data_IF_760594262787
#
_entry.id   IF_760594262787
#
_cell.length_a   1.000
_cell.length_b   1.000
_cell.length_c   1.000
_cell.angle_alpha   90.00
_cell.angle_beta   90.00
_cell.angle_gamma   90.00
#
_symmetry.space_group_name_H-M   'P 1'
#
loop_
_entity.id
_entity.type
_entity.pdbx_description
1 polymer ?
#
# COMPACT_ATOMS: atom_id res chain seq x y z
N UNK A 1 -2.18 -11.28 20.73
CA UNK A 1 -2.57 -12.71 20.40
C UNK A 1 -2.00 -12.96 19.44
N UNK A 2 -2.17 -14.02 18.51
CA UNK A 2 -1.53 -14.87 17.54
C UNK A 2 -2.68 -15.21 16.61
N UNK A 3 -2.56 -14.95 15.25
CA UNK A 3 -3.76 -15.40 14.37
C UNK A 3 -3.77 -17.24 14.08
N UNK A 4 -4.99 -17.71 14.73
CA UNK A 4 -4.51 -19.35 14.36
C UNK A 4 -4.46 -19.84 12.88
N UNK A 5 -4.50 -18.87 11.79
CA UNK A 5 -4.81 -19.25 10.43
C UNK A 5 -3.03 -18.60 10.19
N UNK A 6 -2.56 -17.41 10.23
CA UNK A 6 -1.33 -17.60 9.89
C UNK A 6 -0.03 -17.12 10.50
N UNK A 7 -0.46 -17.06 11.94
CA UNK A 7 0.61 -16.79 12.96
C UNK A 7 0.74 -15.40 12.98
N UNK A 8 0.17 -14.22 12.64
CA UNK A 8 0.62 -13.02 12.86
C UNK A 8 0.34 -12.04 13.87
N UNK A 9 1.12 -11.68 14.41
CA UNK A 9 0.97 -10.77 16.33
C UNK A 9 -0.10 -9.83 16.13
N UNK A 10 -0.73 -10.08 16.67
CA UNK A 10 -2.18 -9.04 16.38
C UNK A 10 -2.18 -8.30 18.13
N UNK A 11 -2.99 -7.08 18.39
CA UNK A 11 -3.49 -6.59 19.69
C UNK A 11 -4.40 -7.32 20.34
N UNK A 12 -4.20 -7.94 22.22
CA UNK A 12 -5.25 -8.46 22.39
C UNK A 12 -6.74 -8.12 22.07
N UNK A 13 -7.05 -6.93 21.76
CA UNK A 13 -8.37 -7.14 21.69
C UNK A 13 -8.99 -6.39 20.54
N UNK A 14 -7.96 -7.23 19.02
CA UNK A 14 -8.60 -7.39 17.44
C UNK A 14 -9.35 -8.50 17.23
N UNK A 15 -10.29 -7.32 16.92
CA UNK A 15 -11.35 -8.38 16.00
C UNK A 15 -10.54 -9.13 14.82
N UNK A 16 -10.07 -8.91 14.14
CA UNK A 16 -9.37 -9.10 13.11
C UNK A 16 -7.85 -9.43 12.83
N UNK A 17 -7.52 -10.35 11.99
CA UNK A 17 -6.36 -10.09 11.69
C UNK A 17 -5.56 -9.23 10.91
N UNK A 18 -4.46 -8.11 10.97
CA UNK A 18 -4.45 -7.65 10.24
C UNK A 18 -3.38 -7.68 8.89
N UNK A 19 -3.28 -9.18 8.26
CA UNK A 19 -2.68 -9.67 7.90
C UNK A 19 -3.18 -10.69 6.77
N UNK A 20 -4.48 -11.41 7.10
CA UNK A 20 -5.40 -12.48 6.67
C UNK A 20 -6.79 -11.73 6.80
N UNK A 21 -7.05 -10.89 7.37
CA UNK A 21 -8.05 -10.57 7.57
C UNK A 21 -9.50 -11.52 7.90
N UNK A 22 -8.74 -12.77 8.99
CA UNK A 22 -9.95 -13.51 10.23
C UNK A 22 -10.31 -13.10 11.05
N UNK A 23 -11.65 -13.54 11.95
CA UNK A 23 -11.67 -12.81 12.66
C UNK A 23 -11.02 -13.43 14.08
N UNK A 24 -11.01 -13.28 15.33
CA UNK A 24 -9.98 -13.57 15.97
C UNK A 24 -10.75 -13.15 17.15
N UNK A 25 -11.82 -13.13 17.49
CA UNK A 25 -12.60 -12.34 18.67
C UNK A 25 -13.95 -12.38 18.77
N UNK A 26 -14.78 -13.68 17.77
CA UNK A 26 -16.35 -13.57 17.86
C UNK A 26 -16.25 -14.04 19.23
N UNK A 27 -17.53 -13.34 19.83
CA UNK A 27 -18.05 -13.25 21.10
C UNK A 27 -18.48 -15.01 20.60
N UNK A 28 -19.03 -15.56 21.76
CA UNK A 28 -19.65 -16.79 21.30
C UNK A 28 -21.24 -16.57 20.99
N UNK A 29 -21.96 -17.01 19.85
CA UNK A 29 -23.46 -16.32 19.79
C UNK A 29 -24.24 -16.89 21.36
N UNK A 30 -24.77 -15.75 21.69
CA UNK A 30 -25.75 -15.84 22.51
C UNK A 30 -27.04 -16.91 21.99
N UNK A 31 -27.19 -17.40 22.97
CA UNK A 31 -28.13 -18.64 22.89
C UNK A 31 -29.92 -17.81 22.19
N UNK A 32 -29.78 -18.61 21.20
CA UNK A 32 -31.30 -18.24 20.94
C UNK A 32 -32.19 -17.89 22.05
N UNK A 33 -32.91 -16.77 22.50
CA UNK A 33 -33.92 -16.81 23.45
C UNK A 33 -34.76 -17.79 23.43
N UNK A 34 -35.24 -18.62 24.47
CA UNK A 34 -36.19 -19.57 24.67
C UNK A 34 -37.71 -19.18 24.10
N UNK A 35 -38.01 -20.28 22.97
CA UNK A 35 -39.00 -19.83 22.57
C UNK A 35 -40.69 -19.94 23.81
N UNK A 36 -40.97 -18.40 23.98
CA UNK A 36 -42.03 -17.97 24.90
C UNK A 36 -42.97 -18.98 24.34
N UNK A 37 -43.68 -19.78 25.60
CA UNK A 37 -44.46 -21.07 24.84
C UNK A 37 -45.62 -20.01 24.71
N UNK A 38 -46.73 -20.59 23.91
CA UNK A 38 -48.38 -19.75 23.62
C UNK A 38 -49.19 -19.69 25.03
N UNK A 39 -49.37 -18.60 25.30
CA UNK A 39 -50.48 -18.34 26.53
C UNK A 39 -51.77 -18.68 25.62
N UNK A 40 -52.44 -19.59 25.72
CA UNK A 40 -54.25 -20.04 25.55
C UNK A 40 -54.40 -18.88 25.60
N UNK A 41 -55.68 -18.18 24.73
CA UNK A 41 -56.50 -16.98 25.09
C UNK A 41 -57.50 -16.90 25.94
N UNK A 42 -57.81 -15.76 27.24
CA UNK A 42 -59.26 -15.59 27.63
C UNK A 42 -59.21 -13.90 27.05
N UNK A 43 -60.65 -14.06 26.65
CA UNK A 43 -61.37 -12.54 26.69
C UNK A 43 -61.40 -11.05 26.02
N UNK A 44 -61.61 -11.18 24.87
CA UNK A 44 -62.09 -10.27 24.29
C UNK A 44 -62.38 -8.34 24.78
N UNK A 45 -61.42 -7.29 24.25
CA UNK A 45 -62.67 -6.11 24.17
C UNK A 45 -63.04 -5.87 22.25
N UNK A 46 -63.87 -5.01 22.19
CA UNK A 46 -63.72 -4.33 20.83
C UNK A 46 -63.08 -3.13 20.40
N UNK A 47 -62.82 -3.28 19.20
CA UNK A 47 -62.74 -2.11 18.15
C UNK A 47 -62.14 -0.81 18.64
N UNK A 48 -61.26 -0.69 17.87
CA UNK A 48 -61.24 0.13 16.33
C UNK A 48 -60.30 1.86 17.00
N UNK A 49 -59.13 1.74 16.55
CA UNK A 49 -58.64 3.12 15.96
C UNK A 49 -57.33 2.76 15.14
N UNK A 50 -56.96 3.02 13.97
CA UNK A 50 -55.92 3.10 12.94
C UNK A 50 -54.41 3.44 13.51
N UNK A 51 -53.78 2.12 12.85
CA UNK A 51 -53.29 2.11 11.69
C UNK A 51 -51.99 3.02 11.91
N UNK A 52 -51.02 2.14 11.55
CA UNK A 52 -49.79 2.49 11.06
C UNK A 52 -48.38 1.04 11.32
N UNK A 53 -48.89 -0.24 11.18
CA UNK A 53 -48.14 -1.05 11.09
C UNK A 53 -47.48 -0.78 10.34
N UNK A 54 -45.96 0.09 9.90
CA UNK A 54 -45.07 -0.15 8.98
C UNK A 54 -44.26 -1.69 8.73
N UNK A 55 -45.12 -1.80 7.93
CA UNK A 55 -44.53 -3.11 6.67
C UNK A 55 -43.39 -2.95 6.53
N UNK A 56 -41.93 -2.77 6.60
CA UNK A 56 -40.86 -2.52 6.21
C UNK A 56 -40.37 -4.07 5.50
N UNK A 57 -41.43 -3.96 4.14
CA UNK A 57 -41.05 -4.22 3.01
C UNK A 57 -39.13 -4.24 2.98
N UNK A 58 -38.72 -5.21 3.07
CA UNK A 58 -36.96 -5.46 2.97
C UNK A 58 -36.85 -5.46 1.37
N UNK A 59 -37.47 -3.92 1.11
CA UNK A 59 -37.56 -3.12 -0.43
C UNK A 59 -35.47 -2.84 -0.08
N UNK A 60 -34.68 -3.62 -1.11
CA UNK A 60 -33.42 -3.55 -0.90
C UNK A 60 -32.92 -2.21 -1.47
N UNK A 61 -32.71 -1.51 -0.49
CA UNK A 61 -32.65 -0.17 -0.59
C UNK A 61 -30.83 -0.14 -0.84
N UNK A 62 -30.73 0.13 -2.41
CA UNK A 62 -29.34 -0.09 -3.18
C UNK A 62 -29.13 1.62 -2.43
N UNK A 63 -28.21 1.70 -1.24
CA UNK A 63 -27.96 2.97 -1.16
C UNK A 63 -26.20 3.32 -2.02
N UNK A 64 -26.30 4.15 -2.86
CA UNK A 64 -24.94 4.59 -3.38
C UNK A 64 -24.19 5.21 -2.03
N UNK A 65 -23.17 4.64 -1.95
CA UNK A 65 -21.83 4.92 -0.95
C UNK A 65 -21.08 6.31 -2.02
N UNK A 66 -20.58 7.06 -1.40
CA UNK A 66 -19.66 8.39 -1.55
C UNK A 66 -18.76 7.99 -2.45
N UNK A 67 -18.47 6.81 -2.74
CA UNK A 67 -17.05 6.37 -3.34
C UNK A 67 -17.77 5.63 -5.05
N UNK A 68 -17.43 6.71 -5.95
CA UNK A 68 -18.17 6.33 -7.59
C UNK A 68 -18.47 4.79 -7.61
N UNK A 69 -18.79 4.04 -7.76
CA UNK A 69 -19.65 2.85 -8.55
C UNK A 69 -19.20 1.77 -7.22
N UNK A 70 -19.39 1.89 -5.98
CA UNK A 70 -19.25 1.21 -4.87
C UNK A 70 -20.70 1.47 -4.33
N UNK A 71 -21.72 0.35 -4.40
CA UNK A 71 -23.20 0.48 -4.09
C UNK A 71 -23.34 -0.49 -2.68
N UNK A 72 -24.12 -0.07 -1.77
CA UNK A 72 -24.55 -0.88 -0.95
C UNK A 72 -25.90 -1.61 -0.78
N UNK A 73 -25.87 -2.68 -0.83
CA UNK A 73 -26.73 -3.97 -1.09
C UNK A 73 -27.69 -4.43 -0.37
N UNK A 74 -27.90 -4.00 1.18
CA UNK A 74 -28.38 -4.30 2.22
C UNK A 74 -26.84 -4.61 2.87
N UNK A 75 -26.48 -5.30 3.97
CA UNK A 75 -25.50 -5.55 4.39
C UNK A 75 -23.91 -5.54 3.44
N UNK A 76 -24.45 -6.44 1.92
CA UNK A 76 -23.16 -6.12 1.06
C UNK A 76 -22.59 -5.11 0.67
N UNK A 77 -21.30 -4.98 0.54
CA UNK A 77 -21.24 -3.92 -0.27
C UNK A 77 -20.43 -4.84 -1.93
N UNK A 78 -20.92 -3.98 -2.95
CA UNK A 78 -20.51 -4.34 -4.09
C UNK A 78 -19.89 -2.84 -4.28
N UNK A 79 -19.24 -3.62 -5.95
CA UNK A 79 -17.89 -3.32 -6.90
C UNK A 79 -18.97 -3.33 -8.21
N UNK A 80 -18.55 -2.05 -8.91
CA UNK A 80 -19.17 -2.05 -10.38
C UNK A 80 -17.53 -2.06 -11.14
N UNK A 81 -17.98 -2.92 -12.41
CA UNK A 81 -16.79 -4.29 -13.13
C UNK A 81 -16.02 -2.57 -13.67
N UNK A 82 -15.35 -1.85 -13.91
CA UNK A 82 -14.90 -1.05 -15.01
C UNK A 82 -14.75 -0.83 -16.38
N UNK A 83 -15.28 -2.51 -17.02
CA UNK A 83 -15.24 -2.81 -18.27
C UNK A 83 -16.66 -3.24 -18.99
N UNK A 84 -16.94 -3.83 -18.22
CA UNK A 84 -18.33 -4.38 -18.21
C UNK A 84 -19.16 -3.61 -17.51
N UNK A 85 -19.60 -2.66 -16.29
CA UNK A 85 -20.41 -2.05 -15.50
C UNK A 85 -21.22 -3.27 -14.45
N UNK A 86 -20.79 -4.56 -14.53
CA UNK A 86 -21.58 -5.71 -13.73
C UNK A 86 -21.25 -5.53 -12.30
N UNK A 87 -22.42 -5.12 -11.13
CA UNK A 87 -21.69 -5.80 -10.26
C UNK A 87 -21.47 -6.56 -9.66
N UNK A 88 -19.94 -6.68 -8.42
CA UNK A 88 -19.82 -7.94 -7.49
C UNK A 88 -20.01 -7.91 -6.29
N UNK A 89 -19.75 -8.44 -5.64
CA UNK A 89 -19.26 -8.34 -4.52
C UNK A 89 -18.09 -7.88 -3.72
N UNK A 90 -17.40 -7.36 -2.73
CA UNK A 90 -16.13 -6.97 -2.35
C UNK A 90 -15.51 -7.96 -2.36
N UNK A 91 -16.02 -9.18 -1.62
CA UNK A 91 -15.52 -10.11 -1.70
C UNK A 91 -14.74 -10.92 -2.76
N UNK A 92 -15.13 -10.65 -4.14
CA UNK A 92 -15.30 -11.50 -5.64
C UNK A 92 -13.58 -9.87 -5.94
N UNK A 93 -12.50 -10.41 -5.43
CA UNK A 93 -11.41 -9.53 -6.56
C UNK A 93 -11.66 -9.45 -7.87
N UNK A 94 -12.02 -10.56 -8.88
CA UNK A 94 -12.37 -10.32 -10.19
C UNK A 94 -13.77 -9.87 -10.41
N UNK A 95 -13.76 -9.84 -11.71
CA UNK A 95 -15.30 -10.22 -12.57
C UNK A 95 -15.66 -11.07 -13.37
N UNK A 96 -16.96 -11.88 -12.58
CA UNK A 96 -17.35 -13.09 -13.46
C UNK A 96 -17.37 -13.03 -15.20
N UNK A 97 -17.62 -12.10 -15.26
CA UNK A 97 -18.00 -11.70 -16.95
C UNK A 97 -17.08 -11.74 -17.80
N UNK A 98 -16.59 -10.90 -17.08
CA UNK A 98 -15.46 -10.62 -18.33
C UNK A 98 -13.62 -10.49 -17.72
N UNK A 99 -13.40 -11.30 -16.59
CA UNK A 99 -12.34 -11.50 -15.87
C UNK A 99 -11.54 -10.45 -15.42
N UNK A 100 -11.94 -8.90 -15.82
CA UNK A 100 -11.12 -7.63 -14.89
C UNK A 100 -10.58 -7.71 -13.37
N UNK A 101 -9.68 -7.30 -12.99
CA UNK A 101 -9.72 -7.67 -11.20
C UNK A 101 -10.47 -6.26 -10.67
N UNK A 102 -10.79 -6.08 -9.17
CA UNK A 102 -11.38 -4.86 -8.48
C UNK A 102 -10.38 -3.83 -8.88
N UNK A 103 -9.10 -4.20 -8.75
CA UNK A 103 -7.93 -3.06 -8.59
C UNK A 103 -8.04 -2.36 -10.45
N UNK A 104 -8.98 -2.74 -11.18
CA UNK A 104 -8.94 -2.19 -12.70
C UNK A 104 -9.77 -1.07 -12.23
N UNK A 105 -10.67 -1.01 -11.67
CA UNK A 105 -11.47 0.06 -10.95
C UNK A 105 -11.00 1.47 -10.18
N UNK A 106 -9.50 0.76 -9.78
CA UNK A 106 -8.70 2.15 -9.06
C UNK A 106 -7.53 2.39 -10.48
N UNK A 107 -7.16 1.99 -11.23
CA UNK A 107 -6.78 2.75 -12.68
C UNK A 107 -7.80 3.25 -13.28
N UNK A 108 -7.81 4.63 -12.89
CA UNK A 108 -8.06 5.99 -13.29
C UNK A 108 -8.06 5.29 -14.74
N UNK A 109 -8.89 5.41 -15.65
CA UNK A 109 -8.91 5.65 -16.91
C UNK A 109 -7.73 6.44 -17.49
N UNK A 110 -6.52 6.12 -17.65
CA UNK A 110 -5.21 6.65 -17.82
C UNK A 110 -5.61 8.35 -18.21
N UNK A 111 -5.63 9.04 -17.03
CA UNK A 111 -5.66 10.46 -18.04
C UNK A 111 -5.17 10.50 -18.96
N UNK A 112 -5.10 11.19 -19.86
CA UNK A 112 -4.42 10.93 -20.72
C UNK A 112 -3.09 11.73 -20.72
N UNK A 113 -2.19 10.69 -20.37
CA UNK A 113 -0.93 10.28 -19.03
C UNK A 113 -0.41 12.23 -19.63
N UNK A 114 0.09 12.88 -19.21
CA UNK A 114 0.40 14.32 -19.62
C UNK A 114 1.68 13.94 -20.70
N UNK A 115 1.42 14.33 -21.90
CA UNK A 115 2.50 13.60 -22.71
C UNK A 115 4.33 14.11 -22.03
N UNK A 116 4.85 13.27 -22.00
CA UNK A 116 5.85 13.13 -20.82
C UNK A 116 6.82 13.72 -21.62
N UNK A 117 7.13 15.02 -21.20
CA UNK A 117 8.57 15.62 -21.45
C UNK A 117 9.47 14.88 -21.01
N UNK A 118 10.26 13.75 -21.96
CA UNK A 118 11.43 13.08 -22.01
C UNK A 118 12.72 13.97 -21.51
N UNK A 119 12.50 14.69 -22.12
CA UNK A 119 13.93 15.56 -22.70
C UNK A 119 14.42 16.43 -20.95
N UNK A 120 12.87 16.83 -20.09
CA UNK A 120 12.82 17.13 -19.19
C UNK A 120 13.37 16.54 -17.85
N UNK A 121 12.46 15.52 -18.24
CA UNK A 121 12.72 14.09 -17.57
C UNK A 121 14.45 13.66 -16.79
N UNK A 122 14.90 13.27 -18.90
CA UNK A 122 16.07 13.22 -18.26
C UNK A 122 16.88 14.57 -17.88
N UNK A 123 16.88 15.74 -17.68
CA UNK A 123 17.43 16.41 -17.51
C UNK A 123 18.15 16.88 -15.86
N UNK A 124 16.52 16.42 -14.88
CA UNK A 124 16.02 16.48 -14.18
C UNK A 124 16.99 15.12 -13.11
N UNK A 125 16.63 13.92 -14.04
CA UNK A 125 17.38 12.85 -13.00
C UNK A 125 18.91 13.42 -13.57
N UNK A 126 19.39 13.74 -14.71
CA UNK A 126 21.16 14.35 -14.88
C UNK A 126 21.04 14.86 -13.73
N UNK A 127 20.73 16.12 -12.97
CA UNK A 127 20.85 16.75 -11.72
C UNK A 127 20.59 15.88 -10.76
N UNK A 128 19.54 15.08 -10.41
CA UNK A 128 19.37 14.57 -8.88
C UNK A 128 18.72 13.08 -9.43
N UNK A 129 19.27 12.09 -9.07
CA UNK A 129 18.73 10.66 -9.32
C UNK A 129 16.92 10.91 -8.55
N UNK A 130 16.66 10.11 -9.44
CA UNK A 130 14.79 10.31 -9.53
C UNK A 130 14.18 11.42 -9.52
N UNK A 131 14.90 12.71 -9.46
CA UNK A 131 13.97 13.50 -9.86
C UNK A 131 13.42 13.43 -10.91
N UNK A 132 13.77 12.62 -12.08
CA UNK A 132 12.92 12.83 -13.38
C UNK A 132 11.38 11.51 -13.51
N UNK A 133 11.85 10.76 -12.49
CA UNK A 133 10.58 9.84 -12.06
C UNK A 133 9.58 10.62 -11.66
N UNK A 134 10.02 11.17 -10.27
CA UNK A 134 8.83 11.81 -9.88
C UNK A 134 8.18 12.97 -10.76
N UNK A 135 8.94 13.42 -11.63
CA UNK A 135 8.02 14.11 -13.13
C UNK A 135 7.20 13.43 -14.14
N UNK A 136 8.03 11.92 -14.08
CA UNK A 136 6.62 10.99 -14.96
C UNK A 136 5.83 10.33 -14.17
N UNK A 137 5.40 11.18 -12.72
CA UNK A 137 4.12 10.86 -11.58
C UNK A 137 4.98 9.15 -11.18
N UNK A 138 5.82 8.36 -11.32
CA UNK A 138 6.53 7.41 -10.52
C UNK A 138 6.89 8.00 -9.30
N UNK A 139 6.31 8.85 -8.53
CA UNK A 139 6.69 8.96 -7.03
C UNK A 139 6.89 8.12 -6.28
N UNK A 140 6.42 6.60 -5.87
CA UNK A 140 7.07 5.85 -4.64
C UNK A 140 8.99 5.25 -5.33
N UNK A 141 9.20 5.28 -6.98
CA UNK A 141 10.55 5.24 -7.23
C UNK A 141 11.59 6.26 -7.17
N UNK A 142 11.30 7.44 -8.10
CA UNK A 142 11.62 8.79 -7.57
C UNK A 142 12.12 9.24 -6.64
N UNK A 143 11.06 9.33 -4.88
CA UNK A 143 11.49 9.76 -4.27
C UNK A 143 12.10 9.08 -3.21
N UNK A 144 12.52 7.93 -3.18
CA UNK A 144 13.16 6.64 -2.31
C UNK A 144 14.37 6.86 -2.72
N UNK A 145 14.60 7.45 -4.24
CA UNK A 145 15.95 8.08 -4.76
C UNK A 145 16.71 8.94 -4.60
N UNK A 146 15.60 9.67 -4.77
CA UNK A 146 16.24 11.12 -4.14
C UNK A 146 16.58 10.78 -2.45
N UNK A 147 15.43 10.90 -1.57
CA UNK A 147 15.88 10.59 -0.09
C UNK A 147 17.08 10.05 -0.19
N UNK A 148 17.31 8.43 -0.54
CA UNK A 148 19.10 7.97 -0.52
C UNK A 148 19.86 9.22 -0.97
N UNK A 149 19.88 9.29 -1.91
CA UNK A 149 20.75 10.72 -2.61
C UNK A 149 20.96 11.37 -1.42
N UNK A 150 20.14 12.14 -1.45
CA UNK A 150 20.12 13.06 -0.08
C UNK A 150 20.71 13.04 0.97
N UNK A 151 20.79 11.61 1.53
CA UNK A 151 21.18 11.01 2.94
C UNK A 151 22.80 10.62 2.98
N UNK A 152 23.13 10.14 1.73
CA UNK A 152 24.11 9.16 1.34
C UNK A 152 25.19 10.50 1.12
N UNK A 153 24.62 11.47 0.12
CA UNK A 153 25.53 12.60 -0.06
C UNK A 153 26.31 13.67 1.37
N UNK A 154 24.97 14.08 1.91
CA UNK A 154 24.81 14.14 2.95
C UNK A 154 25.76 13.56 3.86
N UNK A 155 25.97 12.62 4.63
CA UNK A 155 26.67 11.54 5.74
C UNK A 155 27.74 11.14 4.90
N UNK A 156 28.23 11.17 3.54
CA UNK A 156 29.75 10.85 3.18
C UNK A 156 30.30 12.46 3.46
N UNK A 157 29.64 13.73 3.26
CA UNK A 157 29.82 14.66 2.95
C UNK A 157 30.25 15.15 4.64
N UNK A 158 29.63 14.70 5.75
CA UNK A 158 29.72 15.20 7.28
C UNK A 158 30.72 14.29 7.51
N UNK A 159 31.09 13.03 7.57
CA UNK A 159 32.21 11.91 7.75
C UNK A 159 33.19 12.75 7.42
N UNK A 160 33.22 13.03 5.64
CA UNK A 160 34.82 13.90 5.15
C UNK A 160 35.13 15.25 6.21
N UNK A 161 34.14 15.53 6.56
CA UNK A 161 34.45 17.05 7.74
C UNK A 161 34.53 16.56 8.66
N UNK A 162 34.41 15.07 9.37
CA UNK A 162 34.58 15.22 10.77
C UNK A 162 36.26 14.55 10.53
N UNK A 163 37.23 15.29 11.67
CA UNK A 163 38.38 14.84 11.78
C UNK A 163 38.88 13.33 12.28
N UNK A 164 38.80 12.39 11.43
CA UNK A 164 38.80 11.17 11.74
C UNK A 164 39.78 10.54 10.84
N UNK A 165 40.79 9.54 11.66
CA UNK A 165 41.23 8.57 10.25
C UNK A 165 41.15 7.68 9.23
N UNK A 166 39.47 7.03 9.84
CA UNK A 166 38.66 6.24 9.30
C UNK A 166 37.39 7.00 8.49
N UNK A 167 37.13 8.51 8.22
CA UNK A 167 36.29 8.38 7.55
C UNK A 167 36.15 8.47 6.74
N UNK A 168 37.37 8.25 5.39
CA UNK A 168 37.45 8.10 4.50
C UNK A 168 36.62 6.32 3.51
N UNK A 169 36.59 5.66 4.54
CA UNK A 169 36.61 4.32 4.60
C UNK A 169 35.25 4.25 4.60
N UNK A 170 34.45 4.65 5.55
CA UNK A 170 32.73 4.73 5.47
C UNK A 170 32.19 5.62 4.61
N UNK A 171 33.05 7.00 4.27
CA UNK A 171 32.35 7.77 3.40
C UNK A 171 32.29 7.30 2.17
N UNK A 172 33.15 6.42 1.40
CA UNK A 172 33.56 6.05 0.10
C UNK A 172 32.58 4.83 -0.15
N UNK A 173 31.59 3.90 0.40
CA UNK A 173 30.32 2.86 0.17
C UNK A 173 29.68 4.10 0.06
N UNK A 174 29.22 5.13 0.75
CA UNK A 174 28.16 6.13 0.33
C UNK A 174 28.07 6.60 -1.13
N UNK A 175 28.86 7.60 -1.35
CA UNK A 175 29.75 7.76 -2.28
C UNK A 175 29.41 6.72 -3.77
N UNK A 176 30.41 5.78 -3.67
CA UNK A 176 29.95 4.76 -4.04
C UNK A 176 28.05 4.69 -4.68
N UNK A 177 27.52 4.52 -3.37
CA UNK A 177 25.79 4.28 -3.69
C UNK A 177 25.43 5.45 -4.51
N UNK A 178 25.72 6.63 -4.24
CA UNK A 178 25.21 7.47 -4.90
C UNK A 178 25.62 7.81 -6.36
N UNK A 179 26.81 7.28 -6.84
CA UNK A 179 27.20 7.49 -7.88
C UNK A 179 26.88 6.34 -9.02
N UNK A 180 26.49 5.28 -8.35
CA UNK A 180 25.21 3.96 -8.56
C UNK A 180 23.69 4.69 -9.19
N UNK A 181 22.83 4.81 -8.33
CA UNK A 181 21.66 6.01 -8.41
C UNK A 181 21.97 6.52 -8.90
N UNK A 182 22.79 7.77 -9.56
CA UNK A 182 22.98 8.67 -10.32
C UNK A 182 22.93 8.25 -11.87
N UNK A 183 23.68 6.87 -11.89
CA UNK A 183 24.12 6.40 -13.54
C UNK A 183 22.82 5.24 -13.76
N UNK A 184 22.32 4.78 -12.54
CA UNK A 184 21.23 3.64 -12.88
C UNK A 184 19.72 4.84 -13.00
N UNK A 185 19.71 5.48 -12.24
CA UNK A 185 18.79 6.94 -12.56
C UNK A 185 18.42 7.40 -14.20
N UNK A 186 19.84 7.74 -14.75
CA UNK A 186 19.70 8.18 -16.49
C UNK A 186 19.09 6.88 -16.96
N UNK A 187 20.01 5.43 -16.59
CA UNK A 187 19.63 4.40 -17.76
C UNK A 187 18.08 3.88 -17.26
N UNK A 188 17.56 3.98 -16.25
CA UNK A 188 15.73 3.98 -16.12
C UNK A 188 14.91 4.42 -16.79
N UNK A 189 15.30 5.62 -16.98
CA UNK A 189 14.28 6.90 -17.64
C UNK A 189 14.91 6.43 -19.55
N UNK A 190 16.09 6.44 -19.94
CA UNK A 190 16.10 5.77 -21.08
C UNK A 190 15.43 4.31 -21.30
N UNK A 191 14.93 3.14 -20.12
CA UNK A 191 14.52 2.21 -20.37
C UNK A 191 12.86 2.56 -20.30
N UNK A 192 12.30 3.07 -19.63
CA UNK A 192 11.16 3.77 -19.60
C UNK A 192 10.49 3.97 -21.30
N UNK A 193 11.28 5.24 -21.55
CA UNK A 193 11.34 5.58 -23.11
C UNK A 193 11.03 4.48 -23.87
N UNK A 194 11.74 3.04 -23.52
CA UNK A 194 11.23 2.34 -24.71
C UNK A 194 10.83 0.99 -24.04
N UNK A 195 9.64 1.58 -23.22
CA UNK A 195 8.85 0.85 -22.41
C UNK A 195 9.46 -0.32 -21.29
N UNK A 196 10.99 -0.12 -21.78
CA UNK A 196 11.44 -1.74 -20.39
C UNK A 196 10.94 -1.61 -19.35
N UNK A 197 11.59 -2.55 -18.48
CA UNK A 197 11.24 -2.38 -16.99
C UNK A 197 12.25 -1.48 -16.05
N UNK A 198 12.36 -1.42 -15.41
CA UNK A 198 13.56 -0.30 -14.55
C UNK A 198 14.66 -1.76 -13.98
N UNK A 199 15.81 -1.47 -13.58
CA UNK A 199 17.12 -1.81 -13.31
C UNK A 199 16.80 -1.66 -11.84
N UNK A 200 16.64 -0.69 -11.52
CA UNK A 200 16.22 -0.63 -9.99
C UNK A 200 15.04 -0.57 -9.82
N UNK A 201 14.65 -2.10 -9.44
CA UNK A 201 13.65 -2.79 -9.17
C UNK A 201 13.38 -2.64 -7.46
N UNK A 202 12.24 -2.24 -6.62
CA UNK A 202 12.55 -2.10 -5.38
C UNK A 202 13.56 -3.01 -4.51
N UNK A 203 13.69 -4.01 -5.25
CA UNK A 203 13.80 -5.08 -4.75
C UNK A 203 15.60 -4.94 -4.31
N UNK A 204 16.46 -4.89 -6.02
CA UNK A 204 17.61 -4.10 -6.36
C UNK A 204 17.64 -2.78 -5.47
N UNK A 205 17.25 -2.02 -5.60
CA UNK A 205 17.11 -0.49 -4.31
C UNK A 205 17.50 -1.13 -2.95
N UNK A 206 16.72 -1.94 -2.35
CA UNK A 206 17.21 -2.55 -0.81
C UNK A 206 18.30 -3.46 -1.10
N UNK A 207 18.75 -4.10 -1.91
CA UNK A 207 19.90 -4.89 -1.80
C UNK A 207 21.21 -3.87 -2.16
N UNK A 208 20.59 -2.79 -2.86
CA UNK A 208 21.88 -1.61 -2.48
C UNK A 208 22.06 -0.81 -1.38
N UNK A 209 21.23 -0.99 -0.47
CA UNK A 209 20.90 -0.11 0.82
C UNK A 209 21.76 -1.19 1.65
N UNK A 210 21.38 -2.45 1.58
CA UNK A 210 22.14 -3.37 2.51
C UNK A 210 23.77 -3.20 2.53
N UNK A 211 23.67 -3.41 0.74
CA UNK A 211 25.25 -3.43 0.35
C UNK A 211 26.04 -2.38 0.94
N UNK A 212 25.83 -1.19 0.69
CA UNK A 212 26.09 0.20 0.95
C UNK A 212 26.48 0.11 2.53
N UNK A 213 25.37 0.46 3.17
CA UNK A 213 25.39 0.19 4.77
C UNK A 213 26.38 -0.85 4.90
N UNK A 214 26.21 -1.91 4.68
CA UNK A 214 26.37 -3.13 5.33
C UNK A 214 28.31 -2.65 5.20
N UNK A 215 29.20 -2.48 3.93
CA UNK A 215 30.35 -2.32 3.49
C UNK A 215 31.06 -0.81 4.63
N UNK A 216 29.95 0.26 5.09
CA UNK A 216 29.98 1.04 5.71
C UNK A 216 30.47 0.81 7.05
N UNK A 217 29.37 -0.12 7.52
CA UNK A 217 29.67 -0.81 8.97
C UNK A 217 31.23 -1.36 9.55
N UNK A 218 31.57 -2.22 8.60
CA UNK A 218 32.68 -2.91 8.23
C UNK A 218 33.76 -1.90 8.09
N UNK A 219 33.93 -0.72 7.51
CA UNK A 219 34.57 0.17 6.81
C UNK A 219 34.60 0.94 8.57
N UNK A 220 33.86 1.01 9.41
CA UNK A 220 33.66 2.00 10.55
C UNK A 220 34.47 1.12 11.62
N UNK A 221 34.44 -0.38 11.52
CA UNK A 221 34.61 -1.47 12.85
C UNK A 221 36.44 -1.92 12.41
N UNK A 222 37.12 -1.65 10.87
CA UNK A 222 38.14 -1.54 10.77
C UNK A 222 38.95 -0.53 11.30
N UNK A 223 38.22 0.45 11.44
CA UNK A 223 38.64 2.14 11.70
C UNK A 223 38.65 1.98 13.32
N UNK A 224 37.92 1.47 14.10
CA UNK A 224 37.91 1.49 15.57
C UNK A 224 39.24 0.62 15.94
N UNK A 225 39.27 -0.83 14.86
CA UNK A 225 40.75 -1.45 15.54
C UNK A 225 42.03 -0.82 15.42
N UNK A 226 41.98 -0.22 13.97
CA UNK A 226 43.13 0.57 13.88
C UNK A 226 43.77 1.82 14.76
N UNK A 227 42.54 2.33 15.63
CA UNK A 227 42.88 3.64 16.75
C UNK A 227 43.07 2.63 18.18
N UNK A 228 42.34 1.66 18.00
CA UNK A 228 42.75 0.99 19.64
C UNK A 228 44.08 0.12 19.45
N UNK A 229 44.79 0.16 18.60
CA UNK A 229 46.50 -0.64 18.28
C UNK A 229 47.44 0.43 18.59
#
# INVERSE_FOLDING_TARGET
>A
MRCPSCAASNPDDARWCGQCFVGLNQPEPEPPPAPVAPASPIVSVPAEAAGNAVQRSPATSIEQLRTPGMRRRGEQVEWECAHCGEYHSIDSLRCDVCGASFADRYRTTEAEAPQANWTLAMALSALAPGAGHVLLGRYGAGLGRLLLFVVWLLGAFALLNATGSGAALVAAPLLFGVAVLWVTGLVDIQRLRQGRPFLLSNRALLWLVVGVVGVSLLGLFTGFIRIAR
#
